data_IF_576096652543
#
_entry.id   IF_576096652543
#
_cell.length_a   1.000
_cell.length_b   1.000
_cell.length_c   1.000
_cell.angle_alpha   90.00
_cell.angle_beta   90.00
_cell.angle_gamma   90.00
#
_symmetry.space_group_name_H-M   'P 1'
#
loop_
_entity.id
_entity.type
_entity.pdbx_description
1 polymer ?
#
# COMPACT_ATOMS: atom_id res chain seq x y z
N UNK A 1 16.53 17.98 24.55
CA UNK A 1 15.40 18.76 25.38
C UNK A 1 14.34 18.18 24.72
N UNK A 2 12.93 18.86 26.09
CA UNK A 2 11.48 18.42 25.18
C UNK A 2 11.03 19.68 24.24
N UNK A 3 10.40 19.75 23.01
CA UNK A 3 10.33 20.45 22.49
C UNK A 3 9.10 20.96 23.06
N UNK A 4 9.05 22.69 23.51
CA UNK A 4 8.48 22.99 24.35
C UNK A 4 6.81 23.28 23.36
N UNK A 5 6.23 23.49 23.05
CA UNK A 5 4.63 23.73 22.68
C UNK A 5 3.97 24.88 23.20
N UNK A 6 3.97 25.96 23.09
CA UNK A 6 3.30 26.86 23.39
C UNK A 6 2.20 26.91 22.66
N UNK A 7 0.81 27.12 22.86
CA UNK A 7 -0.34 27.69 22.26
C UNK A 7 -1.00 28.77 22.65
N UNK A 8 -1.63 29.79 22.01
CA UNK A 8 -1.83 30.94 22.53
C UNK A 8 -3.53 31.14 21.34
N UNK A 9 -4.45 31.76 22.17
CA UNK A 9 -5.81 32.55 21.44
C UNK A 9 -5.35 33.50 21.10
N UNK A 10 -6.02 34.25 19.69
CA UNK A 10 -5.53 35.71 19.18
C UNK A 10 -6.67 36.06 18.87
N UNK A 11 -7.95 36.07 19.25
CA UNK A 11 -9.20 36.35 18.39
C UNK A 11 -9.50 37.52 19.40
N UNK A 12 -8.90 38.31 20.02
CA UNK A 12 -9.64 39.42 20.87
C UNK A 12 -8.48 40.76 21.25
N UNK A 13 -7.24 40.98 20.52
CA UNK A 13 -6.37 41.79 21.19
C UNK A 13 -5.00 41.03 21.95
N UNK A 14 -5.13 40.23 22.81
CA UNK A 14 -4.40 40.25 23.81
C UNK A 14 -3.63 38.66 23.95
N UNK A 15 -2.88 38.31 23.33
CA UNK A 15 -2.82 36.70 23.23
C UNK A 15 -2.97 36.22 24.61
N UNK A 16 -3.84 35.43 24.73
CA UNK A 16 -3.81 34.73 25.77
C UNK A 16 -3.30 32.80 25.71
N UNK A 17 -2.84 32.67 26.98
CA UNK A 17 -1.74 31.09 26.74
C UNK A 17 -3.22 30.26 27.03
N UNK A 18 -3.17 29.43 26.15
CA UNK A 18 -3.63 27.71 26.39
C UNK A 18 -3.46 27.20 28.09
N UNK A 19 -3.99 26.82 28.29
CA UNK A 19 -3.22 25.88 29.51
C UNK A 19 -3.27 24.24 28.99
N UNK A 20 -1.79 23.64 28.93
CA UNK A 20 -1.52 22.15 28.77
C UNK A 20 -2.54 21.52 29.70
N UNK A 21 -3.06 20.43 29.49
CA UNK A 21 -3.68 19.14 29.93
C UNK A 21 -2.90 18.30 29.69
N UNK A 22 -2.73 16.94 30.88
CA UNK A 22 -2.43 15.74 30.54
C UNK A 22 -3.50 15.02 29.37
N UNK A 23 -3.17 14.44 28.77
CA UNK A 23 -4.20 13.10 28.23
C UNK A 23 -4.89 11.74 29.70
N UNK A 24 -6.18 12.33 29.56
CA UNK A 24 -6.03 11.45 31.20
C UNK A 24 -6.41 10.27 31.02
N UNK A 25 -6.50 9.36 29.68
CA UNK A 25 -6.53 8.34 29.41
C UNK A 25 -5.32 7.71 28.10
N UNK A 26 -4.71 6.63 27.84
CA UNK A 26 -4.30 6.38 27.11
C UNK A 26 -5.04 5.66 26.02
N UNK A 27 -5.92 5.10 26.08
CA UNK A 27 -7.15 4.55 25.88
C UNK A 27 -7.89 5.49 24.89
N UNK A 28 -7.95 6.93 25.03
CA UNK A 28 -8.66 8.40 24.24
C UNK A 28 -7.91 8.41 23.44
N UNK A 29 -6.42 8.40 23.44
CA UNK A 29 -5.17 8.92 22.59
C UNK A 29 -5.45 8.04 21.22
N UNK A 30 -5.11 6.53 21.88
CA UNK A 30 -5.62 5.28 21.28
C UNK A 30 -6.68 5.20 20.15
N UNK A 31 -7.72 5.71 20.66
CA UNK A 31 -9.30 5.74 20.25
C UNK A 31 -8.97 6.38 19.00
N UNK A 32 -8.66 7.63 19.15
CA UNK A 32 -8.14 9.15 18.43
C UNK A 32 -7.56 8.83 17.76
N UNK A 33 -6.25 8.08 17.48
CA UNK A 33 -5.61 7.46 16.14
C UNK A 33 -6.05 6.54 15.38
N UNK A 34 -6.67 5.67 16.02
CA UNK A 34 -7.86 4.30 15.02
C UNK A 34 -8.74 4.84 14.40
N UNK A 35 -9.54 6.12 15.17
CA UNK A 35 -10.21 7.04 14.18
C UNK A 35 -9.91 7.67 12.97
N UNK A 36 -8.67 8.11 13.33
CA UNK A 36 -8.24 8.98 12.07
C UNK A 36 -6.70 9.37 12.52
N UNK A 37 -5.50 8.31 12.20
CA UNK A 37 -4.22 7.83 11.92
C UNK A 37 -3.52 9.19 11.15
N UNK A 38 -4.49 10.26 10.42
CA UNK A 38 -4.20 10.82 9.90
C UNK A 38 -3.49 11.59 10.71
N UNK A 39 -3.57 11.79 11.93
CA UNK A 39 -3.12 13.13 13.03
C UNK A 39 -1.89 12.42 13.42
N UNK A 40 -1.45 11.19 12.83
CA UNK A 40 0.32 11.68 12.92
C UNK A 40 0.81 11.81 11.72
N UNK A 41 0.42 12.51 10.98
CA UNK A 41 0.87 13.58 9.86
C UNK A 41 1.02 12.56 8.48
N UNK A 42 0.13 11.48 8.50
CA UNK A 42 0.70 10.42 7.04
C UNK A 42 -0.80 9.46 7.40
N UNK A 43 -1.14 9.03 6.16
CA UNK A 43 -2.30 7.91 6.01
C UNK A 43 -1.76 6.72 6.49
N UNK A 44 -2.74 5.90 7.41
CA UNK A 44 -2.48 4.43 7.65
C UNK A 44 -3.42 4.22 7.64
N UNK A 45 -3.08 2.60 7.09
CA UNK A 45 -4.64 1.79 7.29
C UNK A 45 -4.37 0.82 8.42
N UNK A 46 -5.47 0.80 9.84
CA UNK A 46 -5.26 0.07 11.07
C UNK A 46 -5.36 -1.17 10.94
N UNK A 47 -4.13 -2.31 10.66
CA UNK A 47 -4.68 -3.35 10.52
C UNK A 47 -5.16 -4.24 11.53
N UNK A 48 -4.69 -3.86 13.05
CA UNK A 48 -5.30 -3.96 13.93
C UNK A 48 -4.70 -3.51 15.40
N UNK A 49 -5.51 -3.63 16.39
CA UNK A 49 -5.47 -2.75 18.14
C UNK A 49 -5.48 -3.92 18.84
N UNK A 50 -4.73 -3.90 19.76
CA UNK A 50 -3.88 -4.37 20.69
C UNK A 50 -3.88 -5.82 20.44
N UNK A 51 -2.75 -5.88 19.17
CA UNK A 51 -2.35 -7.29 18.82
C UNK A 51 -1.38 -7.73 19.80
N UNK A 52 -1.63 -9.36 20.20
CA UNK A 52 -1.11 -9.71 20.76
C UNK A 52 0.46 -10.44 19.74
N UNK A 53 1.52 -10.31 20.17
CA UNK A 53 2.86 -10.95 19.85
C UNK A 53 3.21 -12.15 20.30
N UNK A 54 3.80 -12.96 19.20
CA UNK A 54 4.38 -14.35 19.26
C UNK A 54 5.13 -14.16 20.68
N UNK A 55 6.00 -13.07 21.08
CA UNK A 55 7.27 -13.26 22.20
C UNK A 55 6.30 -12.68 23.21
N UNK A 56 5.11 -12.84 23.43
CA UNK A 56 4.15 -12.20 24.83
C UNK A 56 3.68 -11.02 25.53
N UNK A 57 3.94 -9.85 23.95
CA UNK A 57 3.24 -8.49 24.62
C UNK A 57 2.68 -7.88 23.58
N UNK A 58 2.07 -7.08 24.04
CA UNK A 58 0.73 -6.96 23.15
C UNK A 58 1.20 -5.10 21.98
N UNK A 59 1.05 -5.44 20.95
CA UNK A 59 1.20 -3.96 20.22
C UNK A 59 -0.41 -3.01 20.51
N UNK A 60 -0.06 -2.08 20.80
CA UNK A 60 -1.51 -0.88 21.04
C UNK A 60 -2.35 -1.00 19.73
N UNK A 61 -1.22 -0.06 18.48
CA UNK A 61 -1.89 -0.35 16.97
C UNK A 61 -0.93 -0.73 16.23
N UNK A 62 -1.00 -1.89 15.24
CA UNK A 62 -0.73 -1.76 14.30
C UNK A 62 -1.15 -1.01 13.30
N UNK A 63 -0.72 -0.48 12.41
CA UNK A 63 -0.55 -0.01 11.16
C UNK A 63 0.24 -0.18 10.08
N UNK A 64 -0.63 -0.25 8.44
CA UNK A 64 0.41 -0.07 7.06
C UNK A 64 0.09 1.13 6.16
N UNK A 65 1.31 1.57 5.74
CA UNK A 65 1.60 2.54 4.63
C UNK A 65 0.38 2.18 3.43
N UNK A 66 0.63 3.22 2.50
CA UNK A 66 0.52 3.46 1.04
C UNK A 66 1.19 1.80 0.89
N UNK A 67 2.95 1.99 0.99
CA UNK A 67 3.53 0.35 0.10
C UNK A 67 3.64 0.08 1.26
N UNK A 68 2.53 -0.58 1.87
CA UNK A 68 2.21 -1.99 2.19
C UNK A 68 3.58 -1.78 3.57
N UNK A 69 4.50 -1.00 3.97
CA UNK A 69 4.98 -1.42 5.39
C UNK A 69 4.10 -0.91 6.53
N UNK A 70 4.58 -2.38 7.71
CA UNK A 70 4.13 -2.01 9.17
C UNK A 70 4.21 -0.78 10.13
N UNK A 71 3.87 -0.59 10.53
CA UNK A 71 4.26 0.50 11.69
C UNK A 71 3.05 -0.08 12.96
N UNK A 72 4.56 -0.10 13.80
CA UNK A 72 4.42 -0.18 15.49
C UNK A 72 4.14 1.31 16.01
N UNK A 73 3.23 1.18 16.49
CA UNK A 73 2.63 2.34 17.56
C UNK A 73 2.39 1.93 18.89
N UNK A 74 3.18 2.16 20.00
CA UNK A 74 3.38 2.07 21.17
C UNK A 74 2.82 3.45 21.50
N UNK A 75 2.05 3.19 22.29
CA UNK A 75 1.55 4.65 23.62
C UNK A 75 1.68 4.13 24.58
N UNK A 76 2.22 5.32 25.26
CA UNK A 76 2.55 5.60 26.87
C UNK A 76 1.72 6.86 27.70
N UNK A 77 2.07 6.55 28.91
CA UNK A 77 1.42 7.08 29.37
C UNK A 77 1.63 8.04 30.08
N UNK A 78 2.03 9.13 30.11
CA UNK A 78 2.96 10.23 30.51
C UNK A 78 4.20 10.19 30.37
N UNK A 79 5.46 10.16 31.55
CA UNK A 79 6.37 10.08 30.93
C UNK A 79 7.13 8.73 31.01
N UNK A 80 7.90 8.56 29.55
CA UNK A 80 8.04 7.80 29.20
C UNK A 80 9.80 6.77 29.11
N UNK A 81 9.58 5.93 30.10
CA UNK A 81 10.53 5.14 30.53
C UNK A 81 11.60 5.04 29.32
N UNK A 82 12.91 4.30 29.60
CA UNK A 82 13.59 4.12 28.58
C UNK A 82 13.45 2.31 27.91
N UNK A 83 12.87 2.21 29.35
CA UNK A 83 12.35 0.38 28.76
C UNK A 83 11.24 0.29 27.74
N UNK A 84 10.42 1.46 27.12
CA UNK A 84 9.67 1.41 26.04
C UNK A 84 10.65 1.18 24.82
N UNK A 85 11.76 1.59 24.81
CA UNK A 85 12.30 1.12 23.69
C UNK A 85 12.94 -0.09 23.45
N UNK A 86 13.11 -0.70 24.42
CA UNK A 86 13.36 -2.40 24.51
C UNK A 86 12.58 -2.94 24.06
N UNK A 87 10.91 -2.22 24.40
CA UNK A 87 9.48 -2.97 23.89
C UNK A 87 8.86 -3.24 22.48
N UNK A 88 9.55 -1.67 21.76
CA UNK A 88 9.49 -1.03 20.30
C UNK A 88 9.78 -1.43 19.64
N UNK A 89 11.33 -1.96 19.97
CA UNK A 89 12.69 -3.03 19.21
C UNK A 89 11.89 -4.39 19.42
N UNK A 90 11.48 -5.20 19.86
CA UNK A 90 10.99 -6.29 20.59
C UNK A 90 9.92 -6.92 19.37
N UNK A 91 8.86 -5.69 19.14
CA UNK A 91 7.84 -5.88 18.45
C UNK A 91 8.09 -5.80 17.33
N UNK A 92 8.98 -4.60 16.87
CA UNK A 92 9.75 -4.54 15.34
C UNK A 92 10.05 -6.04 14.56
N UNK A 93 11.01 -6.46 15.93
CA UNK A 93 11.72 -8.08 15.52
C UNK A 93 10.73 -8.59 14.79
N UNK A 94 9.19 -9.12 16.33
CA UNK A 94 8.00 -10.07 15.60
C UNK A 94 7.36 -9.59 14.05
N UNK A 95 7.43 -8.27 13.94
CA UNK A 95 6.58 -7.71 12.70
C UNK A 95 7.35 -8.15 11.68
N UNK A 96 8.66 -8.08 11.91
CA UNK A 96 9.79 -8.13 10.77
C UNK A 96 9.73 -9.40 9.65
N UNK A 97 9.13 -10.38 11.24
CA UNK A 97 8.62 -12.03 10.04
C UNK A 97 7.47 -12.03 9.91
N UNK A 98 6.68 -11.07 10.25
CA UNK A 98 5.19 -11.41 9.08
C UNK A 98 4.77 -11.46 7.83
N UNK A 99 4.54 -12.43 7.44
CA UNK A 99 4.04 -12.78 5.98
C UNK A 99 3.00 -11.87 5.22
N UNK A 100 2.76 -11.95 4.46
CA UNK A 100 1.38 -11.42 3.75
C UNK A 100 -0.20 -11.69 4.17
N UNK A 101 -0.17 -13.46 4.67
CA UNK A 101 -0.93 -14.65 5.23
C UNK A 101 -1.27 -13.82 6.79
N UNK A 102 -0.14 -13.51 7.29
CA UNK A 102 -0.15 -12.99 8.56
C UNK A 102 -0.92 -11.70 8.56
N UNK A 103 -0.77 -11.09 7.88
CA UNK A 103 -1.06 -9.40 8.00
C UNK A 103 -2.36 -9.38 7.55
N UNK A 104 -2.85 -10.19 6.91
CA UNK A 104 -4.29 -11.04 6.39
C UNK A 104 -4.95 -11.16 7.65
N UNK A 105 -4.95 -12.35 8.36
CA UNK A 105 -5.24 -12.88 9.40
C UNK A 105 -5.42 -12.10 10.43
N UNK A 106 -4.19 -11.19 10.61
CA UNK A 106 -4.54 -10.25 12.09
C UNK A 106 -5.32 -9.00 11.63
N UNK A 107 -5.19 -8.59 10.30
CA UNK A 107 -6.40 -7.70 9.91
C UNK A 107 -8.17 -8.28 10.03
N UNK A 108 -8.71 -9.55 9.87
CA UNK A 108 -9.73 -10.08 10.09
C UNK A 108 -10.03 -10.85 10.94
N UNK A 109 -8.94 -10.87 12.13
CA UNK A 109 -9.01 -10.97 13.48
C UNK A 109 -9.57 -10.01 14.76
N UNK A 110 -9.43 -8.76 13.89
CA UNK A 110 -10.18 -7.63 14.17
C UNK A 110 -11.23 -7.04 14.00
N UNK A 111 -11.86 -7.98 12.99
CA UNK A 111 -13.04 -8.03 12.82
C UNK A 111 -13.58 -6.46 12.30
N UNK A 112 -12.90 -5.69 10.95
CA UNK A 112 -13.00 -5.35 10.43
C UNK A 112 -14.28 -5.23 9.78
N UNK A 113 -15.13 -4.43 9.07
CA UNK A 113 -16.12 -4.46 8.11
C UNK A 113 -16.36 -4.69 6.94
N UNK A 114 -14.90 -4.60 6.35
CA UNK A 114 -14.89 -4.52 4.90
C UNK A 114 -13.05 -5.49 5.05
N UNK A 115 -12.92 -6.43 3.61
CA UNK A 115 -12.05 -7.08 3.28
C UNK A 115 -10.91 -5.86 3.27
N UNK A 116 -9.57 -6.63 3.43
CA UNK A 116 -8.43 -6.15 3.67
C UNK A 116 -8.06 -5.12 2.48
N UNK A 117 -8.29 -5.93 1.17
CA UNK A 117 -7.99 -5.25 -0.22
C UNK A 117 -8.97 -4.28 -0.38
N UNK A 118 -9.66 -4.19 0.46
CA UNK A 118 -10.90 -2.84 -0.19
C UNK A 118 -11.03 -1.48 0.62
N UNK A 119 -10.34 -2.01 2.09
CA UNK A 119 -9.77 -1.26 3.15
C UNK A 119 -8.99 -0.28 2.54
N UNK A 120 -7.75 -1.25 2.15
CA UNK A 120 -6.49 -0.47 1.95
C UNK A 120 -6.63 0.53 0.17
N UNK A 121 -7.82 0.04 -0.58
CA UNK A 121 -8.20 0.88 -1.60
C UNK A 121 -8.90 2.23 -1.47
N UNK A 122 -9.69 1.52 -0.27
CA UNK A 122 -10.66 3.15 0.03
C UNK A 122 -9.60 3.71 0.87
N UNK A 123 -8.72 3.52 1.56
CA UNK A 123 -7.93 4.40 2.17
C UNK A 123 -6.50 4.52 1.64
N UNK A 124 -6.08 4.44 0.44
CA UNK A 124 -4.95 4.94 -0.54
C UNK A 124 -5.46 5.44 -1.51
N UNK A 125 -6.60 4.97 -2.11
CA UNK A 125 -6.67 5.10 -3.70
C UNK A 125 -5.80 4.24 -4.71
N UNK A 126 -5.64 3.15 -3.88
CA UNK A 126 -4.43 2.00 -4.92
C UNK A 126 -4.87 0.69 -3.89
N UNK A 127 -4.58 -0.25 -5.04
CA UNK A 127 -4.70 -1.37 -4.38
C UNK A 127 -3.24 -2.40 -3.21
N UNK A 128 -3.37 -3.07 -2.69
CA UNK A 128 -2.03 -3.51 -1.55
C UNK A 128 -1.00 -3.91 -2.69
N UNK A 129 0.16 -3.54 -2.75
CA UNK A 129 1.63 -4.37 -3.26
C UNK A 129 1.24 -5.73 -3.07
N UNK A 130 1.75 -6.58 -4.17
CA UNK A 130 2.08 -7.67 -4.23
C UNK A 130 3.21 -8.67 -2.67
N UNK A 131 4.16 -7.80 -2.14
CA UNK A 131 4.90 -7.78 -1.62
C UNK A 131 4.00 -7.22 0.03
N UNK A 132 3.99 -7.10 1.13
CA UNK A 132 3.60 -6.69 2.05
C UNK A 132 4.94 -6.68 2.94
N UNK A 133 4.86 -5.51 3.95
CA UNK A 133 5.75 -5.63 5.28
C UNK A 133 7.50 -5.55 4.45
N UNK A 134 7.53 -5.35 3.64
CA UNK A 134 9.63 -4.93 3.35
C UNK A 134 10.14 -4.51 4.10
N UNK A 135 9.78 -3.33 4.77
CA UNK A 135 10.16 -2.75 5.56
C UNK A 135 9.19 -2.36 6.75
N UNK A 136 9.49 -1.60 7.95
CA UNK A 136 8.79 -1.76 9.00
C UNK A 136 8.77 -0.02 9.98
N UNK A 137 8.26 0.59 10.66
CA UNK A 137 8.19 1.73 11.59
C UNK A 137 8.14 1.51 12.94
N UNK A 138 8.87 1.94 14.22
CA UNK A 138 8.57 1.87 15.34
C UNK A 138 8.23 3.44 15.71
N UNK A 139 6.86 3.62 16.13
CA UNK A 139 6.47 4.85 16.79
C UNK A 139 6.10 4.67 18.43
N UNK A 140 6.84 5.36 19.16
CA UNK A 140 6.27 5.61 20.74
C UNK A 140 5.62 6.89 20.93
N UNK A 141 4.21 6.77 21.07
CA UNK A 141 3.40 7.88 21.32
C UNK A 141 3.64 7.76 22.77
N UNK A 142 3.42 9.44 23.06
CA UNK A 142 3.68 9.75 24.32
C UNK A 142 3.35 10.99 24.66
N UNK A 143 2.89 11.51 25.81
CA UNK A 143 2.66 13.33 26.13
C UNK A 143 4.04 13.46 26.91
N UNK A 144 5.26 12.85 27.01
CA UNK A 144 6.53 13.25 27.67
C UNK A 144 7.86 12.12 27.29
N UNK A 145 9.02 12.06 27.38
CA UNK A 145 9.94 11.12 27.27
C UNK A 145 10.96 11.74 28.38
N UNK A 146 11.75 10.64 28.90
CA UNK A 146 12.81 10.62 29.72
C UNK A 146 14.06 11.19 28.75
N UNK A 147 14.86 11.91 29.72
CA UNK A 147 16.37 12.34 28.84
C UNK A 147 17.45 10.70 28.40
N UNK A 148 17.15 9.83 28.65
CA UNK A 148 17.21 8.51 28.39
C UNK A 148 16.69 7.78 27.25
N UNK A 149 15.49 8.23 26.95
CA UNK A 149 14.60 7.48 26.01
C UNK A 149 14.73 8.18 24.77
N UNK A 150 14.76 9.63 24.97
CA UNK A 150 15.48 10.92 23.95
C UNK A 150 16.12 10.55 23.21
N UNK A 151 17.23 10.27 24.12
CA UNK A 151 19.13 9.93 23.60
C UNK A 151 19.19 8.46 23.11
N UNK A 152 18.64 7.40 23.36
CA UNK A 152 18.48 6.55 22.91
C UNK A 152 17.64 6.41 21.44
N UNK A 153 16.80 6.69 21.28
CA UNK A 153 16.05 6.96 20.15
C UNK A 153 16.54 7.60 19.33
N UNK A 154 17.15 8.92 19.51
CA UNK A 154 18.37 9.80 18.59
C UNK A 154 19.28 9.09 18.36
N UNK A 155 20.12 8.25 19.09
CA UNK A 155 21.70 7.54 18.86
C UNK A 155 21.06 6.30 18.14
N UNK A 156 19.93 5.65 17.97
CA UNK A 156 19.50 4.73 17.06
C UNK A 156 18.82 5.17 16.06
N UNK A 157 18.39 6.63 15.86
CA UNK A 157 18.11 6.95 14.19
C UNK A 157 19.20 7.19 13.57
N UNK A 158 20.50 7.46 14.34
CA UNK A 158 21.81 7.55 13.70
C UNK A 158 22.08 6.07 12.99
N UNK A 159 21.65 5.53 12.88
CA UNK A 159 22.32 3.88 12.73
C UNK A 159 20.86 3.34 11.71
N UNK A 160 19.73 4.46 11.33
CA UNK A 160 19.04 3.93 10.38
C UNK A 160 18.35 2.73 10.97
N UNK A 161 18.17 2.67 12.13
CA UNK A 161 17.06 2.19 12.68
C UNK A 161 15.74 3.08 12.62
N UNK A 162 14.51 2.50 12.12
CA UNK A 162 13.34 2.79 11.94
C UNK A 162 12.40 3.47 13.24
N UNK A 163 12.59 3.91 14.08
CA UNK A 163 12.26 4.61 15.23
C UNK A 163 12.31 5.48 15.56
N UNK A 164 11.00 6.23 15.98
CA UNK A 164 10.98 7.32 16.78
C UNK A 164 9.76 7.65 17.59
N UNK A 165 9.66 9.18 18.50
CA UNK A 165 8.47 9.74 19.42
C UNK A 165 7.57 10.69 18.85
N UNK A 166 6.48 10.18 18.97
CA UNK A 166 5.30 10.88 18.76
C UNK A 166 5.11 11.85 19.90
N UNK A 167 5.03 12.91 20.39
CA UNK A 167 4.65 13.80 21.44
C UNK A 167 3.26 14.29 21.45
N UNK A 168 2.50 14.09 22.10
CA UNK A 168 1.07 14.81 21.92
C UNK A 168 0.61 15.64 23.05
N UNK A 169 0.07 16.57 22.48
CA UNK A 169 -0.45 17.51 23.87
C UNK A 169 -1.82 17.96 24.06
N UNK A 170 -2.65 17.97 24.90
CA UNK A 170 -3.61 18.29 24.65
C UNK A 170 -3.64 20.00 25.42
N UNK A 171 -4.56 21.06 25.16
CA UNK A 171 -4.89 22.18 25.18
C UNK A 171 -6.31 21.99 25.22
N UNK A 172 -6.45 23.07 26.46
CA UNK A 172 -8.24 23.09 26.30
C UNK A 172 -8.39 24.99 26.47
N UNK A 173 -9.42 25.28 25.63
CA UNK A 173 -9.88 26.70 26.08
C UNK A 173 -11.51 26.66 25.85
N UNK A 174 -12.12 26.99 26.67
CA UNK A 174 -13.30 27.30 26.67
C UNK A 174 -14.40 26.01 26.19
N UNK A 175 -13.97 25.49 27.17
CA UNK A 175 -14.52 23.68 26.79
C UNK A 175 -13.93 22.78 25.81
N UNK A 176 -13.40 23.89 24.77
CA UNK A 176 -12.64 23.05 23.46
C UNK A 176 -11.35 22.38 23.42
N UNK A 177 -11.08 20.83 22.96
CA UNK A 177 -9.96 20.52 23.30
C UNK A 177 -9.23 20.54 21.82
N UNK A 178 -7.86 21.01 21.89
CA UNK A 178 -7.19 21.14 20.86
C UNK A 178 -5.81 19.75 21.35
N UNK A 179 -5.37 18.80 19.94
CA UNK A 179 -4.04 18.46 20.22
C UNK A 179 -3.11 18.86 19.49
N UNK A 180 -2.01 18.52 19.50
CA UNK A 180 -1.05 19.40 19.19
C UNK A 180 0.22 18.00 19.12
N UNK A 181 1.23 17.86 18.08
CA UNK A 181 1.61 16.71 17.97
C UNK A 181 2.90 17.14 17.37
N UNK A 182 4.24 16.88 17.92
CA UNK A 182 5.30 17.11 17.67
C UNK A 182 6.25 15.87 17.80
N UNK A 183 7.56 15.60 16.95
CA UNK A 183 8.06 14.67 16.64
C UNK A 183 9.87 14.97 17.17
N UNK A 184 10.39 13.81 17.61
CA UNK A 184 11.50 14.03 18.64
C UNK A 184 12.82 14.09 17.72
N UNK A 185 12.82 13.16 16.34
CA UNK A 185 13.36 13.41 14.82
C UNK A 185 12.80 14.08 14.11
N UNK A 186 12.93 15.12 13.35
CA UNK A 186 12.53 15.60 12.25
C UNK A 186 12.06 14.57 11.36
N UNK A 187 10.17 14.92 11.19
CA UNK A 187 10.40 14.04 9.82
C UNK A 187 10.88 14.09 8.83
N UNK A 188 11.68 14.90 8.13
CA UNK A 188 12.60 15.15 7.04
C UNK A 188 14.18 14.21 7.46
N UNK A 189 14.09 13.88 8.53
CA UNK A 189 15.09 13.64 8.87
C UNK A 189 15.14 11.95 8.75
N UNK A 190 13.72 11.65 8.74
CA UNK A 190 13.23 9.99 8.91
C UNK A 190 12.78 10.00 7.64
N UNK A 191 12.35 10.48 7.12
CA UNK A 191 11.85 11.01 5.58
C UNK A 191 13.27 10.49 4.56
N UNK A 192 14.24 11.13 5.11
CA UNK A 192 15.76 11.19 4.42
C UNK A 192 16.47 9.99 5.03
N UNK A 193 16.04 9.54 5.74
CA UNK A 193 16.94 7.92 6.40
C UNK A 193 15.89 6.92 5.88
N UNK A 194 14.92 6.63 5.97
CA UNK A 194 13.73 5.89 4.98
C UNK A 194 14.09 5.83 3.79
N UNK A 195 14.28 7.08 3.36
CA UNK A 195 14.44 7.44 1.75
C UNK A 195 15.94 6.78 1.23
N UNK A 196 17.46 6.62 2.42
CA UNK A 196 18.13 6.08 2.15
C UNK A 196 17.86 4.65 2.01
N UNK A 197 17.07 4.37 2.50
CA UNK A 197 16.46 2.98 2.34
C UNK A 197 14.99 2.55 1.35
N UNK A 198 14.55 3.95 1.22
CA UNK A 198 13.45 4.03 0.31
C UNK A 198 14.36 4.58 -1.27
N UNK A 199 14.29 3.72 -1.96
CA UNK A 199 14.44 3.77 -3.29
C UNK A 199 13.66 5.40 -3.83
N UNK A 200 14.12 6.19 -4.04
CA UNK A 200 13.04 7.19 -4.70
C UNK A 200 12.27 6.41 -5.51
N UNK A 201 11.14 6.74 -4.79
CA UNK A 201 9.48 6.27 -5.68
C UNK A 201 10.00 7.19 -7.29
N UNK A 202 10.41 5.84 -7.96
CA UNK A 202 10.73 6.86 -9.61
C UNK A 202 9.57 7.33 -9.88
N UNK A 203 9.41 8.26 -10.69
CA UNK A 203 8.90 9.00 -11.35
C UNK A 203 8.17 8.59 -12.21
N UNK A 204 6.86 7.98 -12.50
CA UNK A 204 6.27 7.29 -13.47
C UNK A 204 6.38 8.19 -14.71
N UNK A 205 7.13 7.47 -15.87
CA UNK A 205 7.62 8.17 -17.43
C UNK A 205 5.60 8.58 -18.19
N UNK A 206 4.77 8.57 -17.45
CA UNK A 206 3.58 8.60 -18.12
C UNK A 206 3.05 7.83 -18.82
N UNK A 207 3.99 6.37 -19.28
CA UNK A 207 3.72 5.72 -20.21
C UNK A 207 3.69 4.40 -20.20
N UNK A 208 4.69 3.67 -19.39
CA UNK A 208 4.45 2.34 -18.51
C UNK A 208 3.49 2.00 -17.55
N UNK A 209 2.97 0.66 -17.80
CA UNK A 209 1.57 -0.15 -17.42
C UNK A 209 2.08 -1.62 -16.93
N UNK A 210 2.16 -1.81 -15.53
CA UNK A 210 1.76 -3.16 -15.05
C UNK A 210 0.79 -3.79 -15.39
N UNK A 211 0.57 -4.81 -15.41
CA UNK A 211 -0.71 -5.86 -15.88
C UNK A 211 -0.56 -6.52 -15.65
N UNK A 212 -1.45 -7.47 -14.13
CA UNK A 212 -1.39 -8.54 -14.04
C UNK A 212 -2.75 -9.31 -14.32
N UNK A 213 -2.01 -10.39 -15.47
CA UNK A 213 -3.50 -11.43 -15.74
C UNK A 213 -3.49 -12.65 -15.04
N UNK A 214 -4.68 -12.53 -14.28
CA UNK A 214 -4.74 -13.56 -13.54
C UNK A 214 -5.20 -15.00 -14.34
N UNK A 215 -4.29 -16.01 -14.11
CA UNK A 215 -5.37 -17.17 -14.29
C UNK A 215 -5.65 -17.92 -13.86
N UNK A 216 -6.83 -17.98 -13.99
CA UNK A 216 -7.18 -19.47 -13.05
C UNK A 216 -7.32 -20.45 -13.70
N UNK A 217 -7.42 -21.90 -12.62
CA UNK A 217 -7.62 -23.29 -12.97
C UNK A 217 -9.33 -23.60 -13.28
N UNK A 218 -10.11 -22.42 -12.97
CA UNK A 218 -11.35 -22.44 -13.48
C UNK A 218 -12.04 -22.49 -15.23
N UNK A 219 -10.31 -21.76 -16.38
CA UNK A 219 -10.53 -21.50 -17.20
C UNK A 219 -11.34 -20.51 -17.81
N UNK A 220 -11.66 -19.10 -16.98
CA UNK A 220 -12.22 -18.34 -17.20
C UNK A 220 -11.60 -17.41 -17.78
N UNK A 221 -10.17 -17.40 -17.45
CA UNK A 221 -9.03 -16.49 -18.31
C UNK A 221 -8.08 -17.39 -18.87
N UNK A 222 -7.44 -17.09 -20.14
CA UNK A 222 -6.80 -18.14 -20.58
C UNK A 222 -5.19 -17.17 -21.67
N UNK A 223 -4.06 -17.29 -21.15
CA UNK A 223 -3.49 -16.43 -21.74
C UNK A 223 -3.01 -16.74 -23.11
N UNK A 224 -3.09 -18.13 -23.60
CA UNK A 224 -2.71 -17.80 -25.20
C UNK A 224 -4.05 -17.43 -26.02
N UNK A 225 -5.64 -16.99 -25.55
CA UNK A 225 -5.94 -16.44 -26.23
C UNK A 225 -5.93 -14.76 -26.13
N UNK A 226 -5.35 -14.38 -24.78
CA UNK A 226 -4.84 -12.94 -24.94
C UNK A 226 -3.85 -12.77 -25.92
N UNK A 227 -2.69 -13.61 -25.70
CA UNK A 227 -1.56 -13.24 -26.64
C UNK A 227 -2.39 -13.33 -28.29
N UNK A 228 -2.75 -14.63 -28.47
CA UNK A 228 -2.91 -14.49 -29.99
C UNK A 228 -4.39 -13.76 -30.29
N UNK A 229 -4.97 -13.06 -29.81
CA UNK A 229 -5.93 -12.22 -30.17
C UNK A 229 -5.96 -10.76 -29.68
N UNK A 230 -4.72 -10.27 -29.09
CA UNK A 230 -4.49 -8.90 -28.69
C UNK A 230 -4.90 -8.63 -27.47
N UNK A 231 -4.61 -9.15 -26.27
CA UNK A 231 -6.13 -7.94 -25.39
C UNK A 231 -5.15 -8.66 -23.69
N UNK A 232 -5.57 -7.88 -23.22
CA UNK A 232 -5.79 -8.14 -21.12
C UNK A 232 -7.00 -8.24 -20.67
N UNK A 233 -7.05 -8.95 -19.87
CA UNK A 233 -9.02 -8.59 -19.09
C UNK A 233 -8.39 -8.81 -17.49
N UNK A 234 -9.68 -8.10 -17.34
CA UNK A 234 -9.91 -8.51 -15.46
C UNK A 234 -11.62 -8.26 -15.52
N UNK A 235 -11.58 -9.41 -14.40
CA UNK A 235 -13.42 -9.31 -14.00
C UNK A 235 -13.43 -10.18 -12.73
N UNK A 236 -14.75 -10.64 -12.20
CA UNK A 236 -14.79 -11.95 -11.21
C UNK A 236 -15.47 -10.89 -10.28
N UNK A 237 -15.40 -8.91 -10.31
CA UNK A 237 -15.46 -7.97 -9.17
C UNK A 237 -14.92 -6.81 -9.70
N UNK A 238 -15.90 -5.66 -8.93
CA UNK A 238 -15.52 -4.26 -9.29
C UNK A 238 -14.06 -3.90 -9.18
N UNK A 239 -13.91 -4.30 -8.04
CA UNK A 239 -12.24 -3.73 -7.46
C UNK A 239 -10.85 -5.14 -8.58
N UNK A 240 -11.09 -5.62 -9.49
CA UNK A 240 -10.12 -6.09 -10.48
C UNK A 240 -10.29 -5.04 -11.71
N UNK A 241 -11.47 -4.90 -12.20
CA UNK A 241 -12.34 -4.05 -13.08
C UNK A 241 -11.95 -2.62 -13.38
N UNK A 242 -11.90 -2.47 -12.21
CA UNK A 242 -11.48 -1.13 -11.56
C UNK A 242 -10.19 -0.59 -12.50
N UNK A 243 -9.20 -1.61 -11.48
CA UNK A 243 -7.68 -0.57 -12.30
C UNK A 243 -7.58 -1.04 -13.81
N UNK A 244 -7.85 -2.02 -14.28
CA UNK A 244 -7.81 -2.22 -15.61
C UNK A 244 -8.27 -1.04 -16.28
N UNK A 245 -9.63 -0.99 -16.16
CA UNK A 245 -10.60 -0.08 -16.90
C UNK A 245 -9.55 1.71 -16.82
N UNK A 246 -8.92 1.79 -16.27
CA UNK A 246 -7.79 2.98 -16.13
C UNK A 246 -6.52 2.98 -17.02
N UNK A 247 -6.73 1.94 -18.08
CA UNK A 247 -5.65 1.89 -18.98
C UNK A 247 -5.97 2.74 -20.16
N UNK A 248 -5.26 3.85 -20.75
CA UNK A 248 -5.19 4.79 -21.64
C UNK A 248 -4.68 4.04 -22.90
N UNK A 249 -4.90 4.46 -23.70
CA UNK A 249 -4.74 3.93 -25.30
C UNK A 249 -3.49 4.58 -25.22
N UNK A 250 -2.51 4.23 -26.20
CA UNK A 250 -1.20 4.58 -26.26
C UNK A 250 -0.13 4.28 -25.13
N UNK A 251 -1.06 3.80 -23.74
CA UNK A 251 0.24 3.01 -22.59
C UNK A 251 0.56 1.56 -22.96
N UNK A 252 1.98 1.77 -22.99
CA UNK A 252 3.02 0.27 -22.99
C UNK A 252 2.35 -0.20 -21.88
N UNK A 253 1.94 -1.76 -21.85
CA UNK A 253 2.18 -2.64 -20.94
C UNK A 253 2.82 -3.95 -21.11
N UNK A 254 2.88 -4.13 -19.62
CA UNK A 254 4.21 -4.99 -19.28
C UNK A 254 2.86 -6.14 -18.54
N UNK A 255 2.86 -7.28 -19.45
CA UNK A 255 1.72 -8.08 -18.70
C UNK A 255 2.89 -9.06 -17.76
N UNK A 256 2.45 -9.53 -16.94
CA UNK A 256 2.33 -10.76 -15.43
C UNK A 256 1.27 -11.14 -15.46
N UNK A 257 1.83 -12.74 -15.27
CA UNK A 257 1.10 -14.01 -14.63
C UNK A 257 1.74 -14.23 -13.27
N UNK A 258 0.45 -13.81 -12.37
CA UNK A 258 1.11 -14.39 -11.05
C UNK A 258 1.55 -15.41 -10.32
N UNK A 259 2.80 -15.95 -9.88
CA UNK A 259 3.53 -16.97 -9.55
C UNK A 259 4.38 -17.97 -10.68
N UNK A 260 4.54 -16.63 -11.98
CA UNK A 260 5.02 -17.13 -12.84
C UNK A 260 5.96 -16.56 -13.45
N UNK A 261 5.83 -14.98 -13.67
CA UNK A 261 6.21 -14.27 -14.27
C UNK A 261 6.05 -13.21 -15.85
N UNK A 262 6.79 -12.27 -15.96
CA UNK A 262 6.26 -11.65 -17.01
C UNK A 262 6.28 -12.28 -18.52
N UNK A 263 5.42 -12.34 -19.13
CA UNK A 263 4.87 -12.91 -20.31
C UNK A 263 4.70 -11.84 -22.06
N UNK A 264 4.71 -10.56 -21.23
CA UNK A 264 4.54 -9.89 -22.76
C UNK A 264 4.64 -8.80 -22.74
N UNK A 265 4.87 -7.56 -23.63
CA UNK A 265 4.95 -6.28 -23.74
C UNK A 265 4.21 -6.02 -25.01
N UNK A 266 3.29 -4.61 -24.64
CA UNK A 266 2.65 -4.30 -25.98
C UNK A 266 1.92 -2.97 -25.70
N UNK A 267 1.37 -2.51 -26.89
CA UNK A 267 0.54 -1.01 -26.96
C UNK A 267 -0.45 -1.28 -27.12
N UNK A 268 -1.92 -0.37 -25.68
CA UNK A 268 -2.87 -0.53 -25.41
C UNK A 268 -3.77 0.33 -26.50
N UNK A 269 -4.53 -0.34 -27.75
CA UNK A 269 -5.15 0.28 -28.50
C UNK A 269 -6.48 0.94 -28.54
N UNK A 270 -7.00 0.12 -27.77
CA UNK A 270 -8.91 0.42 -28.08
C UNK A 270 -8.94 0.31 -25.65
N UNK A 271 -9.96 1.55 -25.51
CA UNK A 271 -10.61 1.84 -24.39
C UNK A 271 -10.80 0.41 -23.76
N UNK A 272 -10.89 0.45 -22.52
CA UNK A 272 -11.53 -1.28 -21.48
C UNK A 272 -12.82 -1.49 -22.27
N UNK A 273 -13.57 -2.15 -22.75
CA UNK A 273 -14.68 -2.66 -22.66
C UNK A 273 -15.25 -4.20 -22.17
N UNK A 274 -16.53 -4.02 -21.70
CA UNK A 274 -17.24 -5.47 -21.12
C UNK A 274 -16.91 -6.56 -22.32
N UNK A 275 -16.26 -7.93 -22.27
CA UNK A 275 -16.16 -8.99 -23.26
C UNK A 275 -17.24 -9.08 -23.71
N UNK A 276 -18.42 -8.67 -23.61
CA UNK A 276 -19.74 -8.78 -24.31
C UNK A 276 -19.38 -7.91 -25.70
N UNK A 277 -19.18 -6.84 -25.67
CA UNK A 277 -18.90 -6.14 -26.74
C UNK A 277 -17.42 -5.50 -27.29
N UNK A 278 -16.53 -6.17 -26.07
CA UNK A 278 -14.99 -6.14 -26.40
C UNK A 278 -14.78 -6.23 -28.42
N UNK A 279 -14.16 -5.25 -29.02
CA UNK A 279 -13.74 -5.54 -29.92
C UNK A 279 -12.10 -5.55 -30.25
N UNK A 280 -11.29 -6.14 -31.21
CA UNK A 280 -10.47 -6.48 -30.59
C UNK A 280 -9.65 -6.50 -32.49
N UNK A 281 -8.38 -6.26 -33.01
CA UNK A 281 -8.09 -6.56 -34.18
C UNK A 281 -7.09 -7.75 -34.54
N UNK A 282 -7.75 -8.37 -35.54
CA UNK A 282 -7.15 -10.01 -35.93
C UNK A 282 -6.99 -9.94 -37.48
N UNK A 283 -5.42 -9.23 -37.55
CA UNK A 283 -4.84 -9.49 -39.01
C UNK A 283 -5.36 -8.20 -39.66
N UNK A 284 -5.20 -7.35 -38.97
CA UNK A 284 -5.87 -6.22 -39.76
C UNK A 284 -7.35 -5.78 -39.65
N UNK A 285 -8.34 -6.65 -39.26
CA UNK A 285 -9.86 -6.64 -39.27
C UNK A 285 -10.04 -6.58 -37.75
N UNK A 286 -11.27 -5.88 -37.73
CA UNK A 286 -11.75 -5.75 -36.30
C UNK A 286 -12.88 -6.74 -35.86
N UNK A 287 -12.93 -7.58 -35.13
CA UNK A 287 -14.16 -8.54 -34.91
C UNK A 287 -14.34 -8.81 -33.54
N UNK A 288 -15.34 -8.98 -32.68
CA UNK A 288 -15.89 -9.10 -31.71
C UNK A 288 -15.42 -10.24 -30.57
N UNK A 289 -14.25 -10.23 -29.84
CA UNK A 289 -13.52 -11.18 -29.22
C UNK A 289 -14.77 -12.37 -28.81
N UNK A 290 -15.69 -11.99 -28.33
CA UNK A 290 -17.03 -13.49 -28.26
C UNK A 290 -17.14 -14.50 -29.36
N UNK A 291 -16.65 -14.17 -30.47
CA UNK A 291 -17.29 -14.48 -31.60
C UNK A 291 -15.96 -15.23 -32.42
N UNK A 292 -14.95 -15.24 -31.48
CA UNK A 292 -13.57 -15.64 -31.73
C UNK A 292 -13.36 -17.25 -30.88
N UNK A 293 -12.81 -18.01 -31.93
CA UNK A 293 -12.00 -19.64 -31.03
C UNK A 293 -11.20 -19.53 -29.85
N UNK A 294 -11.88 -18.93 -28.75
CA UNK A 294 -11.44 -18.55 -27.17
C UNK A 294 -11.52 -20.53 -26.95
N UNK A 295 -10.19 -20.11 -25.61
CA UNK A 295 -10.22 -21.37 -25.44
C UNK A 295 -10.71 -20.97 -23.83
N UNK A 296 -11.24 -19.94 -23.04
CA UNK A 296 -11.29 -19.44 -22.03
C UNK A 296 -12.89 -19.00 -22.20
N UNK A 297 -13.81 -19.13 -20.93
CA UNK A 297 -15.24 -18.51 -21.36
C UNK A 297 -15.61 -16.26 -21.02
N UNK A 298 -14.77 -16.28 -20.27
CA UNK A 298 -14.53 -14.97 -19.87
C UNK A 298 -15.75 -14.30 -19.12
N UNK A 299 -16.35 -15.24 -18.73
CA UNK A 299 -17.48 -15.44 -18.17
C UNK A 299 -17.52 -15.50 -16.50
N UNK A 300 -17.89 -14.60 -15.85
CA UNK A 300 -18.26 -14.75 -13.84
C UNK A 300 -19.34 -15.49 -13.34
N UNK A 301 -19.41 -16.50 -12.41
CA UNK A 301 -20.82 -16.79 -11.99
C UNK A 301 -20.82 -16.19 -10.40
N UNK A 302 -22.00 -15.43 -10.20
CA UNK A 302 -21.55 -15.43 -8.18
C UNK A 302 -23.37 -14.82 -7.62
N UNK A 303 -23.17 -15.50 -6.45
CA UNK A 303 -24.96 -15.80 -6.38
C UNK A 303 -24.96 -13.79 -5.24
N UNK A 304 -24.00 -13.45 -4.95
CA UNK A 304 -24.11 -11.90 -4.85
C UNK A 304 -24.61 -11.11 -5.84
N UNK A 305 -25.34 -9.65 -5.48
CA UNK A 305 -25.40 -9.00 -6.40
C UNK A 305 -24.11 -8.02 -6.22
N UNK A 306 -23.12 -8.47 -6.71
CA UNK A 306 -22.19 -7.61 -7.15
C UNK A 306 -21.70 -7.58 -9.07
N UNK A 307 -21.20 -6.61 -9.20
CA UNK A 307 -20.54 -6.06 -10.65
C UNK A 307 -19.34 -7.47 -11.10
N UNK A 308 -19.62 -8.56 -11.69
CA UNK A 308 -18.50 -9.45 -11.92
C UNK A 308 -18.19 -9.61 -13.18
N UNK A 309 -18.53 -8.42 -13.95
CA UNK A 309 -18.15 -8.24 -15.48
C UNK A 309 -16.77 -8.28 -15.75
N UNK A 310 -16.34 -9.10 -16.64
CA UNK A 310 -15.18 -9.04 -17.18
C UNK A 310 -15.03 -8.17 -18.16
N UNK A 311 -14.07 -7.21 -18.15
CA UNK A 311 -13.47 -6.43 -19.02
C UNK A 311 -12.23 -6.61 -19.76
N UNK A 312 -12.20 -6.09 -20.90
CA UNK A 312 -11.23 -6.25 -21.56
C UNK A 312 -10.52 -4.96 -22.42
N UNK A 313 -8.99 -5.05 -22.58
CA UNK A 313 -8.28 -3.97 -23.13
C UNK A 313 -7.83 -4.22 -24.30
N UNK A 314 -8.01 -3.92 -25.67
CA UNK A 314 -7.08 -4.51 -26.54
C UNK A 314 -5.71 -4.40 -26.71
N UNK A 315 -4.53 -4.82 -27.12
CA UNK A 315 -3.58 -4.47 -26.70
C UNK A 315 -2.73 -5.02 -28.31
N UNK A 316 -2.09 -4.08 -28.61
CA UNK A 316 -1.01 -4.50 -29.81
C UNK A 316 0.32 -5.19 -29.39
N UNK A 317 0.64 -6.83 -29.40
CA UNK A 317 1.75 -6.99 -28.87
C UNK A 317 3.31 -6.36 -29.84
N UNK A 318 3.94 -6.11 -28.64
CA UNK A 318 5.86 -5.85 -29.07
C UNK A 318 6.40 -7.32 -29.38
N UNK A 319 6.00 -8.32 -27.95
CA UNK A 319 7.09 -9.57 -28.05
C UNK A 319 5.92 -10.02 -26.80
N UNK A 320 5.74 -11.59 -27.52
CA UNK A 320 5.09 -12.26 -25.97
C UNK A 320 5.82 -13.87 -26.33
N UNK A 321 5.43 -14.25 -25.12
CA UNK A 321 5.87 -15.75 -25.17
C UNK A 321 4.98 -16.72 -23.80
N UNK A 322 5.08 -18.04 -24.32
CA UNK A 322 3.77 -18.63 -23.54
C UNK A 322 4.20 -18.71 -22.13
N UNK A 323 3.79 -19.11 -20.92
CA UNK A 323 3.29 -18.86 -19.60
C UNK A 323 4.19 -19.66 -19.37
N UNK A 324 4.68 -20.91 -19.96
CA UNK A 324 5.89 -22.06 -19.36
C UNK A 324 7.23 -21.12 -19.34
N UNK A 325 7.28 -20.22 -20.66
CA UNK A 325 8.47 -19.10 -20.69
C UNK A 325 8.29 -18.15 -20.09
N UNK A 326 7.29 -17.77 -19.15
CA UNK A 326 7.58 -16.73 -18.33
C UNK A 326 8.57 -16.49 -17.98
N UNK A 327 9.49 -14.88 -17.58
CA UNK A 327 10.61 -14.31 -17.49
C UNK A 327 10.44 -13.41 -15.76
N UNK A 328 11.23 -13.94 -14.91
CA UNK A 328 11.01 -13.87 -13.92
C UNK A 328 12.72 -13.63 -12.80
N UNK A 329 13.07 -12.68 -12.55
CA UNK A 329 14.33 -12.08 -11.47
C UNK A 329 13.90 -11.42 -10.31
N UNK A 330 14.84 -12.13 -9.16
CA UNK A 330 15.25 -11.29 -8.33
C UNK A 330 14.72 -9.48 -8.28
N UNK A 331 13.95 -8.92 -7.70
CA UNK A 331 13.95 -7.34 -7.53
C UNK A 331 13.04 -6.99 -8.60
N UNK A 332 12.38 -7.84 -9.48
CA UNK A 332 11.00 -6.92 -10.63
C UNK A 332 10.15 -7.13 -10.09
N UNK A 333 9.25 -5.51 -10.15
CA UNK A 333 8.25 -5.79 -9.40
C UNK A 333 7.12 -6.41 -9.38
N UNK A 334 6.46 -6.50 -8.98
CA UNK A 334 5.10 -7.69 -9.55
C UNK A 334 3.78 -7.08 -8.47
N UNK A 335 2.36 -6.27 -8.43
CA UNK A 335 1.68 -6.10 -7.74
C UNK A 335 0.09 -6.65 -7.98
N UNK A 336 -0.44 -7.01 -7.17
CA UNK A 336 -1.94 -7.80 -6.65
C UNK A 336 -3.10 -6.95 -7.76
N UNK A 337 -3.19 -5.57 -8.41
CA UNK A 337 -3.70 -4.61 -9.06
C UNK A 337 -3.78 -5.42 -10.57
N UNK A 338 -5.01 -5.41 -11.40
CA UNK A 338 -5.10 -5.60 -12.59
C UNK A 338 -4.73 -4.66 -13.38
N UNK A 339 -3.97 -3.58 -13.08
CA UNK A 339 -3.42 -2.43 -13.50
C UNK A 339 -2.93 -1.36 -12.65
N UNK A 340 -1.59 -0.96 -13.02
CA UNK A 340 -1.00 0.17 -12.50
C UNK A 340 0.02 1.14 -13.24
N UNK A 341 0.69 1.91 -12.80
CA UNK A 341 1.89 3.03 -13.02
C UNK A 341 3.02 2.00 -12.99
N UNK A 342 3.35 1.83 -14.23
CA UNK A 342 5.33 0.83 -13.95
C UNK A 342 6.28 2.05 -13.23
N UNK A 343 6.90 2.05 -12.45
CA UNK A 343 7.59 3.05 -12.06
C UNK A 343 9.45 2.38 -11.92
N UNK A 344 9.17 1.15 -11.41
CA UNK A 344 10.48 0.57 -11.32
C UNK A 344 11.59 0.73 -12.84
N UNK A 345 12.13 1.95 -12.73
CA UNK A 345 13.20 1.44 -14.15
C UNK A 345 14.35 0.51 -13.94
N UNK A 346 14.38 -0.44 -12.42
CA UNK A 346 14.93 -1.57 -12.94
C UNK A 346 14.28 -2.63 -13.55
N UNK A 347 12.62 -2.83 -13.34
CA UNK A 347 11.94 -3.63 -13.67
C UNK A 347 12.00 -3.09 -15.15
N UNK A 348 11.18 -2.28 -15.88
CA UNK A 348 11.42 -1.22 -17.00
C UNK A 348 13.08 -1.81 -17.98
N UNK A 349 13.93 -1.64 -17.39
CA UNK A 349 15.42 -1.51 -18.42
C UNK A 349 15.56 -3.76 -18.22
N UNK A 350 14.98 -3.95 -17.30
CA UNK A 350 15.56 -5.36 -17.50
C UNK A 350 14.31 -5.90 -18.69
N UNK A 351 13.06 -5.67 -18.37
CA UNK A 351 12.24 -6.42 -19.30
C UNK A 351 12.12 -5.94 -20.57
N UNK A 352 12.23 -4.31 -20.73
CA UNK A 352 12.98 -3.65 -22.32
C UNK A 352 14.08 -4.76 -22.91
N UNK A 353 15.02 -4.89 -22.22
CA UNK A 353 16.26 -5.92 -22.70
C UNK A 353 15.60 -7.78 -23.01
N UNK A 354 14.44 -7.56 -21.95
CA UNK A 354 14.32 -9.46 -21.84
C UNK A 354 13.23 -9.72 -23.21
N UNK A 355 12.53 -8.54 -23.52
CA UNK A 355 11.66 -8.69 -24.56
C UNK A 355 12.11 -8.07 -25.81
N UNK A 356 13.60 -7.90 -26.29
CA UNK A 356 14.24 -7.37 -26.94
C UNK A 356 13.17 -5.94 -27.92
N UNK A 357 13.11 -5.23 -26.70
CA UNK A 357 12.28 -4.22 -27.48
C UNK A 357 13.19 -3.01 -28.11
N UNK A 358 12.84 -2.34 -29.15
CA UNK A 358 13.86 -1.44 -29.51
C UNK A 358 13.71 -0.04 -28.73
N UNK A 359 15.00 0.54 -28.20
CA UNK A 359 14.94 1.52 -27.45
C UNK A 359 14.60 3.08 -28.31
#
# INVERSE_FOLDING_TARGET
VPVEVGLWRVDSGKPQRMNSTGIELEKQLEALIEQDPAILGYPLLIIGRQVPTKTGGTIDLLGMDEEGNLHVLELKRGRTPREVVAQALDYGSWVSGLTHEDIKTLYEACKHTVPFETAFSETFDTSPPEELNSSHTLTIIAHDADAATERIVTYLSTFDVPINVAFFRYFTDDGRKYLARTWLVSETTITAQTSSAKKTRERWNGQDWYVSFGVDNTGIRVWDDARRYGFVSAGGGVWYSKTLRKLPVGGRVFVHIPQSGYVGVGTVTRQAQPFAEAIVDVNGQEQRLRDLDLQGTYVHTTDKDEDITEYVVAVEWDNTRPQADAFWAAGLFANQNSACPMRSSFTIDTLTKNFQLDT
#
